data_IF_182400932246
#
_entry.id   IF_182400932246
#
_cell.length_a   1.000
_cell.length_b   1.000
_cell.length_c   1.000
_cell.angle_alpha   90.00
_cell.angle_beta   90.00
_cell.angle_gamma   90.00
#
_symmetry.space_group_name_H-M   'P 1'
#
loop_
_entity.id
_entity.type
_entity.pdbx_description
1 polymer ?
#
# COMPACT_ATOMS: atom_id res chain seq x y z
N UNK A 1 -5.17 28.65 -0.64
CA UNK A 1 -5.59 27.67 -1.77
C UNK A 1 -4.27 27.35 -2.97
N UNK A 2 -4.41 28.34 -3.54
CA UNK A 2 -3.72 28.42 -4.47
C UNK A 2 -1.70 27.77 -4.26
N UNK A 3 -0.94 28.59 -3.52
CA UNK A 3 0.31 27.83 -3.56
C UNK A 3 0.51 27.03 -2.78
N UNK A 4 -0.50 26.55 -1.57
CA UNK A 4 -0.40 24.84 -1.02
C UNK A 4 -0.87 23.84 -2.11
N UNK A 5 -1.66 24.18 -2.78
CA UNK A 5 -2.10 23.09 -3.98
C UNK A 5 -0.40 22.92 -4.84
N UNK A 6 -0.01 24.30 -5.20
CA UNK A 6 1.33 24.30 -6.66
C UNK A 6 2.34 23.66 -5.38
N UNK A 7 2.63 23.39 -4.16
CA UNK A 7 3.38 23.02 -3.58
C UNK A 7 3.34 21.70 -3.62
N UNK A 8 1.96 21.03 -3.39
CA UNK A 8 2.01 19.47 -2.95
C UNK A 8 2.41 18.78 -4.26
N UNK A 9 1.68 19.75 -5.24
CA UNK A 9 1.91 19.17 -6.47
C UNK A 9 3.68 18.92 -7.07
N UNK A 10 3.97 19.63 -6.51
CA UNK A 10 5.67 19.87 -6.93
C UNK A 10 6.53 18.86 -6.01
N UNK A 11 6.24 18.79 -5.24
CA UNK A 11 6.46 17.85 -4.14
C UNK A 11 5.87 16.24 -4.47
N UNK A 12 5.13 15.99 -4.97
CA UNK A 12 4.27 14.57 -5.85
C UNK A 12 5.44 14.38 -7.10
N UNK A 13 5.71 15.41 -7.79
CA UNK A 13 6.28 15.71 -9.35
C UNK A 13 7.55 15.05 -8.84
N UNK A 14 8.11 15.57 -7.89
CA UNK A 14 9.37 15.62 -7.92
C UNK A 14 9.94 13.73 -6.95
N UNK A 15 8.59 13.37 -6.29
CA UNK A 15 8.97 11.95 -5.81
C UNK A 15 8.96 11.16 -6.82
N UNK A 16 7.64 11.36 -7.85
CA UNK A 16 7.48 10.47 -9.00
C UNK A 16 8.79 10.72 -10.06
N UNK A 17 9.44 11.74 -10.29
CA UNK A 17 11.12 11.78 -11.00
C UNK A 17 12.03 11.11 -10.55
N UNK A 18 12.01 10.69 -9.45
CA UNK A 18 12.86 10.64 -8.75
C UNK A 18 12.88 8.85 -8.78
N UNK A 19 11.56 8.59 -8.79
CA UNK A 19 11.29 6.81 -8.91
C UNK A 19 11.72 6.32 -10.20
N UNK A 20 11.28 7.45 -11.03
CA UNK A 20 11.43 6.88 -12.30
C UNK A 20 12.91 7.02 -12.82
N UNK A 21 13.71 7.73 -11.99
CA UNK A 21 15.03 7.62 -12.05
C UNK A 21 15.87 6.12 -11.99
N UNK A 22 15.03 5.88 -11.15
CA UNK A 22 15.60 3.93 -10.64
C UNK A 22 15.09 2.97 -12.13
N UNK A 23 13.91 3.60 -12.94
CA UNK A 23 13.48 2.78 -14.14
C UNK A 23 14.48 2.58 -14.93
N UNK A 24 15.34 4.00 -14.83
CA UNK A 24 16.63 4.10 -15.81
C UNK A 24 18.03 2.69 -15.25
N UNK A 25 18.24 2.54 -14.24
CA UNK A 25 18.87 2.00 -13.71
C UNK A 25 18.19 0.24 -13.56
N UNK A 26 16.90 -0.17 -14.33
CA UNK A 26 16.35 -1.44 -14.45
C UNK A 26 16.64 -1.39 -16.09
N UNK A 27 16.38 -0.80 -16.74
CA UNK A 27 16.40 -0.73 -18.66
C UNK A 27 17.05 -1.79 -19.42
N UNK A 28 18.48 -2.59 -18.90
CA UNK A 28 19.19 -3.27 -19.29
C UNK A 28 18.92 -4.81 -18.74
N UNK A 29 17.82 -4.69 -18.07
CA UNK A 29 17.77 -5.80 -16.77
C UNK A 29 16.32 -6.38 -16.74
N UNK A 30 15.61 -5.00 -16.50
CA UNK A 30 14.08 -5.45 -16.93
C UNK A 30 13.24 -4.68 -18.04
N UNK A 31 11.78 -5.83 -18.59
CA UNK A 31 11.23 -5.12 -19.74
C UNK A 31 10.56 -4.27 -18.62
N UNK A 32 10.03 -3.05 -19.70
CA UNK A 32 8.76 -2.34 -19.15
C UNK A 32 7.96 -2.35 -17.68
N UNK A 33 7.01 -3.45 -18.33
CA UNK A 33 6.31 -3.93 -17.42
C UNK A 33 6.81 -4.57 -16.30
N UNK A 34 8.06 -4.91 -16.05
CA UNK A 34 8.37 -5.25 -14.84
C UNK A 34 8.91 -4.46 -14.13
N UNK A 35 9.22 -3.30 -14.17
CA UNK A 35 9.43 -1.84 -13.24
C UNK A 35 8.51 -2.18 -11.98
N UNK A 36 7.82 -2.24 -12.07
CA UNK A 36 6.33 -2.46 -10.89
C UNK A 36 6.63 -2.88 -9.79
N UNK A 37 7.48 -4.40 -10.31
CA UNK A 37 7.68 -5.63 -9.21
C UNK A 37 8.90 -5.23 -8.59
N UNK A 38 9.75 -4.43 -8.85
CA UNK A 38 11.09 -3.64 -8.03
C UNK A 38 10.46 -2.43 -7.20
N UNK A 39 10.33 -1.27 -8.24
CA UNK A 39 9.55 0.09 -7.76
C UNK A 39 8.88 0.24 -6.86
N UNK A 40 7.29 -0.51 -6.94
CA UNK A 40 6.57 -0.57 -5.66
C UNK A 40 7.01 -0.83 -4.35
N UNK A 41 7.42 -2.77 -4.54
CA UNK A 41 7.76 -2.78 -2.99
C UNK A 41 8.89 -2.17 -2.40
N UNK A 42 9.80 -1.13 -3.00
CA UNK A 42 11.01 -0.56 -2.84
C UNK A 42 10.49 1.00 -2.49
N UNK A 43 9.32 1.35 -2.58
CA UNK A 43 8.70 2.47 -2.27
C UNK A 43 8.12 2.52 -1.18
N UNK A 44 7.16 0.97 -0.87
CA UNK A 44 6.61 0.66 0.38
C UNK A 44 7.59 0.86 1.72
N UNK A 45 8.80 0.05 1.36
CA UNK A 45 9.79 -0.17 2.38
C UNK A 45 10.47 1.22 2.54
N UNK A 46 10.92 2.00 1.57
CA UNK A 46 10.97 3.74 2.27
C UNK A 46 9.88 4.32 2.57
N UNK A 47 8.97 3.84 2.39
CA UNK A 47 7.89 4.80 2.89
C UNK A 47 7.81 4.65 4.46
N UNK A 48 7.83 3.36 4.77
CA UNK A 48 7.66 2.44 6.31
C UNK A 48 8.83 3.20 7.27
N UNK A 49 9.74 2.66 6.29
CA UNK A 49 11.69 2.88 6.87
C UNK A 49 11.32 4.66 7.46
N UNK A 50 10.95 5.03 6.59
CA UNK A 50 11.42 6.57 6.95
C UNK A 50 10.40 7.22 8.17
N UNK A 51 9.48 6.41 8.28
CA UNK A 51 8.15 6.86 9.25
C UNK A 51 9.03 6.23 10.57
N UNK A 52 9.31 5.06 10.39
CA UNK A 52 9.80 4.65 11.60
C UNK A 52 11.41 4.87 12.12
N UNK A 53 12.20 6.53 11.29
CA UNK A 53 13.46 6.67 11.99
C UNK A 53 13.23 7.14 13.23
N UNK A 54 12.06 8.08 13.35
CA UNK A 54 11.73 8.78 14.94
C UNK A 54 11.78 7.84 15.86
N UNK A 55 11.42 6.58 16.05
CA UNK A 55 10.85 5.49 16.77
C UNK A 55 11.89 4.41 16.94
N UNK A 56 12.63 4.37 15.65
CA UNK A 56 13.65 3.18 15.19
C UNK A 56 14.25 3.00 16.42
N UNK A 57 14.95 3.25 17.15
CA UNK A 57 15.55 3.39 18.92
C UNK A 57 14.66 2.87 20.03
N UNK A 58 13.71 3.87 19.72
CA UNK A 58 12.56 2.95 21.31
C UNK A 58 11.95 1.67 20.67
N UNK A 59 11.77 1.15 19.37
CA UNK A 59 11.22 -0.17 19.23
C UNK A 59 12.55 -1.40 19.24
N UNK A 60 13.44 -0.73 18.82
CA UNK A 60 14.50 -2.00 19.64
C UNK A 60 15.21 -1.47 20.24
N UNK A 61 14.64 -1.24 21.59
CA UNK A 61 14.88 -1.06 23.15
C UNK A 61 13.56 -1.81 23.64
N UNK A 62 12.71 -1.32 22.82
CA UNK A 62 11.15 -2.54 23.29
C UNK A 62 11.22 -3.63 23.12
N UNK A 63 11.95 -4.10 21.82
CA UNK A 63 12.00 -5.54 21.37
C UNK A 63 13.05 -6.30 22.39
N UNK A 64 14.58 -5.68 22.79
CA UNK A 64 15.10 -6.53 23.81
C UNK A 64 14.25 -6.81 24.94
N UNK A 65 13.49 -5.98 25.89
CA UNK A 65 12.70 -5.99 26.99
C UNK A 65 11.46 -7.19 26.50
N UNK A 66 11.14 -7.28 25.36
CA UNK A 66 9.93 -8.48 25.40
C UNK A 66 10.40 -9.57 24.06
N UNK A 67 11.49 -9.60 23.87
CA UNK A 67 12.03 -10.71 22.58
C UNK A 67 11.55 -12.38 23.24
N UNK A 68 11.54 -12.59 24.42
CA UNK A 68 11.04 -13.33 25.78
C UNK A 68 9.33 -13.84 25.31
N UNK A 69 8.35 -12.57 25.03
CA UNK A 69 7.40 -13.01 24.94
C UNK A 69 6.86 -13.94 23.85
N UNK A 70 6.16 -14.72 23.69
CA UNK A 70 5.10 -15.24 22.65
C UNK A 70 4.29 -14.15 21.52
N UNK A 71 3.38 -13.38 22.10
CA UNK A 71 2.73 -12.26 22.28
C UNK A 71 3.57 -11.12 22.22
N UNK A 72 4.30 -10.40 21.17
CA UNK A 72 4.84 -8.75 20.87
C UNK A 72 4.06 -7.66 20.36
N UNK A 73 4.20 -7.92 19.57
CA UNK A 73 3.56 -7.64 18.35
C UNK A 73 2.95 -6.11 18.82
N UNK A 74 1.93 -6.49 19.23
CA UNK A 74 1.01 -4.52 20.44
C UNK A 74 2.62 -4.08 20.94
N UNK A 75 3.25 -4.85 21.41
CA UNK A 75 4.53 -3.69 22.30
C UNK A 75 5.04 -3.01 21.25
N UNK A 76 5.28 -3.58 20.29
CA UNK A 76 6.12 -3.01 19.09
C UNK A 76 5.73 -2.11 18.26
N UNK A 77 4.52 -1.99 17.89
CA UNK A 77 3.40 -0.93 17.47
C UNK A 77 3.13 -0.01 18.16
N UNK A 78 2.99 -0.27 19.34
CA UNK A 78 2.88 0.90 20.19
C UNK A 78 4.28 1.81 20.28
N UNK A 79 5.32 1.00 20.49
CA UNK A 79 6.63 1.72 20.41
C UNK A 79 6.57 2.31 19.25
N UNK A 80 6.33 1.69 18.18
CA UNK A 80 6.66 2.40 16.51
C UNK A 80 5.61 3.71 16.48
N UNK A 81 4.44 3.58 17.16
CA UNK A 81 3.30 4.11 16.78
C UNK A 81 2.68 3.98 15.63
N UNK A 82 2.47 3.17 14.95
CA UNK A 82 2.33 2.60 13.53
C UNK A 82 1.47 1.29 13.91
N UNK A 83 0.91 0.61 13.08
CA UNK A 83 0.36 -1.06 12.61
C UNK A 83 1.30 -1.60 12.22
N UNK A 84 2.62 -1.05 12.25
CA UNK A 84 3.72 -2.07 11.53
C UNK A 84 5.22 -1.30 12.59
N UNK A 85 6.30 -2.02 12.62
CA UNK A 85 7.38 -2.05 12.67
C UNK A 85 8.49 -2.40 12.44
N UNK A 86 9.62 -2.56 12.64
CA UNK A 86 11.31 -3.19 11.93
C UNK A 86 12.23 -3.11 13.39
N UNK A 87 11.81 -4.65 13.28
CA UNK A 87 13.44 -5.19 14.33
C UNK A 87 14.70 -5.39 14.11
N UNK A 88 14.75 -4.99 12.98
CA UNK A 88 16.12 -4.74 11.99
C UNK A 88 17.15 -4.04 12.91
N UNK A 89 18.52 -4.07 12.92
CA UNK A 89 19.45 -2.98 13.28
C UNK A 89 19.35 -2.10 11.49
N UNK A 90 19.61 -2.66 10.88
CA UNK A 90 19.24 -1.82 9.13
C UNK A 90 18.08 -0.88 9.24
N UNK A 91 18.83 -0.02 8.18
CA UNK A 91 17.73 0.76 7.89
C UNK A 91 18.23 1.33 6.19
N UNK A 92 17.69 2.02 5.46
CA UNK A 92 18.18 2.53 3.90
C UNK A 92 19.64 2.98 4.49
N UNK A 93 19.71 3.93 5.66
CA UNK A 93 21.14 4.29 5.20
C UNK A 93 22.18 3.42 5.62
N UNK A 94 22.01 3.03 6.56
CA UNK A 94 23.26 1.64 7.46
C UNK A 94 23.25 0.58 5.88
N UNK A 95 21.81 0.45 5.14
CA UNK A 95 22.29 -1.01 3.97
C UNK A 95 23.49 -0.24 3.12
N UNK A 96 23.58 1.14 3.21
CA UNK A 96 24.66 1.99 2.35
C UNK A 96 25.84 1.62 2.48
N UNK A 97 26.16 1.38 3.78
CA UNK A 97 27.52 1.57 4.47
C UNK A 97 28.19 -0.02 4.20
N UNK A 98 27.42 -0.75 3.41
CA UNK A 98 27.85 -2.20 3.27
C UNK A 98 27.99 -2.69 1.88
N UNK A 99 28.21 -2.42 0.69
CA UNK A 99 28.01 -2.75 -0.27
C UNK A 99 28.65 -4.21 -0.60
N UNK A 100 29.16 -4.71 0.14
CA UNK A 100 29.74 -6.58 -0.03
C UNK A 100 29.02 -7.12 0.52
N UNK A 101 27.82 -7.00 2.03
CA UNK A 101 27.08 -7.93 2.28
C UNK A 101 25.48 -7.24 2.00
N UNK A 102 25.60 -6.52 0.85
CA UNK A 102 24.26 -5.80 0.50
C UNK A 102 22.34 -6.41 0.60
N UNK A 103 23.15 -7.91 0.00
CA UNK A 103 21.73 -8.77 -0.10
C UNK A 103 21.63 -9.59 1.17
N UNK A 104 22.44 -9.77 2.18
CA UNK A 104 22.37 -10.96 3.69
C UNK A 104 21.84 -9.51 4.21
N UNK A 105 22.47 -8.10 4.24
CA UNK A 105 21.90 -7.31 5.20
C UNK A 105 20.60 -6.87 4.39
N UNK A 106 20.37 -6.53 3.60
CA UNK A 106 18.39 -6.40 2.98
C UNK A 106 17.91 -7.41 3.59
N UNK A 107 18.09 -8.49 3.41
CA UNK A 107 17.27 -9.52 4.21
C UNK A 107 16.81 -9.43 5.20
N UNK A 108 18.16 -9.67 6.07
CA UNK A 108 17.77 -9.36 7.34
C UNK A 108 16.84 -7.86 8.21
N UNK A 109 16.82 -6.64 7.18
CA UNK A 109 16.46 -5.88 7.08
C UNK A 109 14.87 -5.90 6.83
N UNK A 110 14.37 -7.01 5.94
CA UNK A 110 13.38 -7.35 5.65
C UNK A 110 12.54 -7.80 6.16
N UNK A 111 13.14 -9.12 7.38
CA UNK A 111 13.01 -10.08 8.14
C UNK A 111 12.75 -9.49 9.28
N UNK A 112 12.97 -7.97 9.47
CA UNK A 112 12.62 -7.37 10.58
C UNK A 112 11.24 -6.76 10.99
N UNK A 113 11.03 -6.84 9.77
CA UNK A 113 9.47 -6.37 9.59
C UNK A 113 8.51 -6.87 10.51
N UNK A 114 7.33 -6.22 10.96
CA UNK A 114 6.42 -6.73 11.04
C UNK A 114 5.22 -7.85 10.20
N UNK A 115 4.80 -8.77 10.80
CA UNK A 115 4.02 -9.53 9.92
C UNK A 115 3.28 -9.57 8.29
N UNK A 116 2.51 -8.21 9.15
CA UNK A 116 1.79 -7.57 7.95
C UNK A 116 2.22 -6.52 6.46
N UNK A 117 3.71 -6.52 6.89
CA UNK A 117 4.50 -6.05 6.13
C UNK A 117 5.57 -6.84 4.96
N UNK A 118 5.51 -8.29 5.94
CA UNK A 118 6.27 -9.70 5.46
C UNK A 118 5.36 -10.04 4.42
N UNK A 119 3.96 -10.16 5.00
CA UNK A 119 2.74 -10.52 3.58
C UNK A 119 2.77 -9.21 2.77
N UNK A 120 3.04 -8.48 2.77
CA UNK A 120 2.82 -7.45 2.03
C UNK A 120 3.91 -8.20 0.61
N UNK A 121 5.45 -7.96 1.01
CA UNK A 121 6.26 -8.32 0.56
C UNK A 121 6.48 -9.41 -0.33
N UNK A 122 5.91 -10.64 0.38
CA UNK A 122 5.57 -12.28 -0.09
C UNK A 122 4.47 -12.29 -1.59
N UNK A 123 3.36 -11.56 -1.33
CA UNK A 123 2.36 -11.04 -2.12
C UNK A 123 2.89 -10.44 -3.48
N UNK A 124 3.94 -9.61 -3.05
CA UNK A 124 4.87 -9.08 -4.36
C UNK A 124 5.70 -10.21 -5.34
N UNK A 125 6.12 -11.25 -4.77
CA UNK A 125 7.05 -11.94 -4.95
C UNK A 125 8.44 -11.31 -4.97
N UNK A 126 8.46 -10.55 -3.78
CA UNK A 126 9.66 -9.57 -3.97
C UNK A 126 11.23 -10.24 -3.56
N UNK A 127 11.09 -11.52 -2.90
CA UNK A 127 12.40 -12.32 -2.61
C UNK A 127 12.93 -12.70 -4.37
N UNK A 128 12.22 -13.09 -5.66
CA UNK A 128 12.97 -13.21 -6.10
C UNK A 128 13.73 -12.22 -7.14
N UNK A 129 12.46 -10.90 -6.93
CA UNK A 129 13.63 -9.99 -7.64
C UNK A 129 15.05 -9.34 -6.67
N UNK A 130 15.23 -9.38 -5.50
CA UNK A 130 15.90 -9.19 -4.65
C UNK A 130 17.03 -9.87 -5.31
N UNK A 131 16.73 -11.37 -5.20
CA UNK A 131 17.86 -12.48 -5.77
C UNK A 131 18.24 -11.44 -7.10
N UNK A 132 17.22 -11.81 -8.14
CA UNK A 132 17.60 -10.37 -9.46
C UNK A 132 18.46 -9.41 -9.65
N UNK A 133 18.43 -8.38 -8.97
CA UNK A 133 18.85 -7.20 -8.25
C UNK A 133 20.46 -7.87 -8.26
N UNK A 134 20.53 -8.86 -6.85
CA UNK A 134 21.61 -9.02 -6.27
C UNK A 134 22.75 -9.45 -7.65
N UNK A 135 21.59 -10.52 -7.89
CA UNK A 135 22.78 -11.28 -9.28
C UNK A 135 23.27 -10.21 -10.60
N UNK A 136 22.81 -9.31 -10.79
CA UNK A 136 23.10 -8.11 -11.65
C UNK A 136 24.00 -6.99 -11.12
N UNK A 137 23.78 -7.11 -9.70
CA UNK A 137 25.07 -5.93 -9.19
C UNK A 137 23.96 -4.71 -8.64
N UNK A 138 22.64 -4.65 -9.19
CA UNK A 138 21.67 -3.80 -8.68
C UNK A 138 20.96 -3.88 -7.61
N UNK A 139 21.53 -3.86 -6.47
CA UNK A 139 20.25 -4.18 -5.72
C UNK A 139 20.89 -2.36 -4.53
N UNK A 140 22.61 -3.16 -4.26
CA UNK A 140 22.80 -1.67 -4.13
C UNK A 140 22.79 -0.25 -4.49
N UNK A 141 22.75 -0.07 -5.78
CA UNK A 141 22.43 0.90 -6.83
C UNK A 141 20.63 1.21 -6.56
N UNK A 142 20.24 0.28 -6.68
CA UNK A 142 18.52 0.75 -6.00
C UNK A 142 18.58 1.37 -4.60
N UNK A 143 19.30 0.86 -3.91
CA UNK A 143 18.92 0.71 -2.39
C UNK A 143 19.72 2.17 -2.21
N UNK A 144 20.77 2.52 -2.75
CA UNK A 144 21.61 3.90 -2.88
C UNK A 144 20.76 4.87 -3.51
N UNK A 145 19.75 4.64 -4.17
CA UNK A 145 18.95 5.70 -5.49
C UNK A 145 17.64 6.29 -4.05
N UNK A 146 17.19 4.98 -3.48
CA UNK A 146 16.26 5.28 -2.52
C UNK A 146 17.09 5.85 -1.44
N UNK A 147 18.16 5.88 -1.09
CA UNK A 147 18.37 6.75 0.16
C UNK A 147 18.99 8.37 -0.09
N UNK A 148 18.90 8.73 -0.91
CA UNK A 148 19.32 9.90 -1.71
C UNK A 148 18.00 10.91 -1.01
N UNK A 149 18.45 12.35 -0.27
CA UNK A 149 17.89 13.51 0.17
C UNK A 149 16.25 13.20 -0.32
N UNK A 150 16.17 13.28 -1.48
CA UNK A 150 14.80 13.72 -2.41
C UNK A 150 14.02 12.59 -2.51
N UNK A 151 14.72 11.14 -1.89
CA UNK A 151 13.53 10.20 -1.66
C UNK A 151 13.07 10.06 -0.18
N UNK A 152 13.28 11.10 0.49
CA UNK A 152 12.73 11.22 1.53
C UNK A 152 11.10 11.33 1.71
N UNK A 153 10.24 10.17 2.42
CA UNK A 153 8.74 9.57 2.52
C UNK A 153 8.58 9.93 4.04
N UNK A 154 9.46 10.32 4.75
CA UNK A 154 8.65 10.34 6.24
C UNK A 154 7.29 11.61 6.04
N UNK A 155 6.74 10.76 7.26
CA UNK A 155 4.95 11.59 7.30
C UNK A 155 4.90 12.93 7.82
N UNK A 156 6.45 13.48 8.15
CA UNK A 156 6.53 14.78 8.67
C UNK A 156 6.43 15.78 7.15
N UNK A 157 6.60 15.13 6.12
CA UNK A 157 6.85 16.04 4.84
C UNK A 157 5.80 15.23 3.66
N UNK A 158 5.60 14.04 4.17
CA UNK A 158 4.67 13.73 3.42
C UNK A 158 3.57 12.95 3.86
N UNK A 159 2.50 13.28 3.43
CA UNK A 159 1.52 13.09 4.34
C UNK A 159 0.66 11.88 3.35
N UNK A 160 -0.11 11.02 4.08
CA UNK A 160 -0.97 9.95 4.03
C UNK A 160 -1.58 10.08 2.59
N UNK A 161 -2.13 11.09 2.64
CA UNK A 161 -2.92 12.00 1.07
C UNK A 161 -1.95 11.63 -0.42
N UNK A 162 -0.87 12.20 0.01
CA UNK A 162 0.61 12.24 -0.62
C UNK A 162 1.17 11.03 -1.25
N UNK A 163 1.60 10.65 -0.22
CA UNK A 163 1.80 9.14 -0.33
C UNK A 163 0.61 8.21 -1.20
N UNK A 164 -0.41 8.41 -0.94
CA UNK A 164 -1.73 8.25 -2.03
C UNK A 164 -1.59 8.31 -3.55
N UNK A 165 -1.41 9.38 -3.69
CA UNK A 165 -0.81 10.09 -4.80
C UNK A 165 0.10 9.91 -5.49
N UNK A 166 1.07 9.43 -5.15
CA UNK A 166 2.39 9.31 -5.47
C UNK A 166 2.05 7.98 -5.86
N UNK A 167 1.49 6.84 -5.29
CA UNK A 167 1.14 5.37 -5.46
C UNK A 167 0.40 5.34 -6.96
N UNK A 168 -0.15 6.06 -6.63
CA UNK A 168 -1.43 6.08 -8.06
C UNK A 168 -0.83 6.52 -9.19
N UNK A 169 0.10 7.72 -9.28
CA UNK A 169 0.83 8.09 -10.07
C UNK A 169 1.73 6.67 -11.16
N UNK A 170 2.01 6.30 -9.95
CA UNK A 170 3.15 5.39 -10.16
C UNK A 170 2.44 4.18 -10.90
N UNK A 171 1.25 3.66 -10.30
CA UNK A 171 0.59 2.36 -10.61
C UNK A 171 0.27 2.87 -11.97
N UNK A 172 -0.38 4.25 -12.25
CA UNK A 172 -1.10 4.64 -13.76
C UNK A 172 -0.05 4.21 -14.89
N UNK A 173 1.04 4.60 -14.69
CA UNK A 173 2.02 4.55 -15.35
C UNK A 173 2.53 3.65 -15.71
N UNK A 174 2.89 2.64 -14.83
CA UNK A 174 3.25 0.81 -15.00
C UNK A 174 2.18 0.35 -15.45
N UNK A 175 1.02 0.79 -15.21
CA UNK A 175 -0.32 -0.40 -16.15
C UNK A 175 -0.49 0.65 -17.42
N UNK A 176 -0.12 1.56 -17.83
CA UNK A 176 -0.18 1.97 -19.10
C UNK A 176 1.18 1.41 -19.87
N UNK A 177 1.99 0.50 -19.60
CA UNK A 177 3.02 -0.13 -19.74
C UNK A 177 2.94 -1.63 -20.59
N UNK A 178 1.46 -1.62 -19.82
CA UNK A 178 1.11 -3.37 -19.97
C UNK A 178 0.11 -2.95 -20.94
N UNK A 179 0.08 -3.69 -22.05
CA UNK A 179 -0.64 -4.02 -23.39
C UNK A 179 -1.82 -3.81 -22.97
N UNK A 180 -3.09 -2.69 -23.33
CA UNK A 180 -4.73 -3.32 -23.57
C UNK A 180 -5.30 -3.43 -22.36
N UNK A 181 -5.03 -4.24 -21.58
CA UNK A 181 -5.66 -4.22 -20.34
C UNK A 181 -5.56 -3.39 -18.93
N UNK A 182 -4.66 -2.33 -19.36
CA UNK A 182 -4.52 -1.28 -18.61
C UNK A 182 -5.28 -1.02 -17.43
N UNK A 183 -6.63 -0.43 -18.45
CA UNK A 183 -7.61 0.19 -18.36
C UNK A 183 -8.67 -0.40 -16.82
N UNK A 184 -8.70 -1.87 -17.14
CA UNK A 184 -9.28 -2.72 -16.10
C UNK A 184 -9.30 -1.96 -14.45
N UNK A 185 -8.00 -1.44 -14.58
CA UNK A 185 -7.51 -1.71 -12.99
C UNK A 185 -7.71 0.15 -12.01
N UNK A 186 -8.44 1.01 -13.09
CA UNK A 186 -8.05 2.26 -12.42
C UNK A 186 -9.12 2.76 -12.90
N UNK A 187 -9.99 3.23 -11.82
CA UNK A 187 -11.14 4.06 -11.94
C UNK A 187 -11.04 5.64 -11.47
N UNK A 188 -11.49 6.18 -12.56
CA UNK A 188 -10.94 7.84 -12.44
C UNK A 188 -11.70 8.39 -10.79
N UNK A 189 -10.59 9.03 -10.08
CA UNK A 189 -11.53 9.59 -8.76
C UNK A 189 -12.43 10.30 -9.12
N UNK A 190 -12.92 11.46 -9.90
CA UNK A 190 -14.06 11.93 -10.71
C UNK A 190 -15.01 11.24 -10.07
N UNK A 191 -15.23 9.75 -10.99
CA UNK A 191 -15.91 9.23 -10.88
C UNK A 191 -16.03 8.68 -9.81
N UNK A 192 -15.85 7.77 -8.79
CA UNK A 192 -15.26 7.69 -7.35
C UNK A 192 -15.99 8.74 -6.72
N UNK A 193 -15.94 9.91 -6.47
CA UNK A 193 -16.25 10.72 -5.91
C UNK A 193 -17.80 11.38 -6.02
N UNK A 194 -18.07 11.30 -7.88
CA UNK A 194 -19.74 11.24 -7.85
C UNK A 194 -20.36 10.41 -7.18
N UNK A 195 -19.83 8.61 -7.37
CA UNK A 195 -20.85 7.46 -6.88
C UNK A 195 -20.35 7.79 -5.56
N UNK A 196 -19.57 7.91 -4.76
CA UNK A 196 -19.88 8.54 -3.17
C UNK A 196 -20.98 9.13 -3.09
N UNK A 197 -21.08 10.42 -3.73
CA UNK A 197 -21.57 11.16 -3.03
C UNK A 197 -23.18 11.10 -3.50
N UNK A 198 -23.45 9.93 -4.75
CA UNK A 198 -24.79 9.80 -4.89
C UNK A 198 -24.94 8.60 -3.55
N UNK A 199 -24.11 7.92 -3.43
CA UNK A 199 -24.54 6.49 -2.45
C UNK A 199 -24.71 7.31 -1.02
N UNK A 200 -23.79 7.93 -0.88
CA UNK A 200 -24.12 9.17 0.68
C UNK A 200 -25.71 10.13 1.02
N UNK A 201 -25.81 10.25 -0.24
CA UNK A 201 -26.79 11.30 -0.47
C UNK A 201 -27.87 11.43 0.49
N UNK A 202 -28.38 10.17 0.80
CA UNK A 202 -29.64 10.10 1.85
C UNK A 202 -29.06 10.05 3.26
N UNK A 203 -27.99 9.91 3.46
CA UNK A 203 -27.53 9.65 5.02
C UNK A 203 -27.08 11.01 5.47
N UNK A 204 -26.77 11.98 4.48
CA UNK A 204 -26.08 13.14 5.29
C UNK A 204 -26.07 13.70 6.30
N UNK A 205 -27.67 13.85 6.78
CA UNK A 205 -27.36 14.73 8.08
C UNK A 205 -27.01 13.99 9.38
N UNK A 206 -26.76 12.28 9.02
CA UNK A 206 -26.50 11.24 9.63
C UNK A 206 -24.71 11.48 9.76
N UNK A 207 -24.42 11.54 8.74
CA UNK A 207 -22.67 11.53 8.77
C UNK A 207 -22.02 12.90 8.98
N UNK A 208 -22.78 14.16 9.13
CA UNK A 208 -22.30 15.36 10.15
C UNK A 208 -22.48 15.20 11.55
N UNK A 209 -22.97 14.12 12.29
CA UNK A 209 -22.80 13.68 13.39
C UNK A 209 -21.19 14.07 13.58
N UNK A 210 -21.25 14.27 15.06
CA UNK A 210 -19.43 14.05 15.53
C UNK A 210 -19.33 12.55 16.33
N UNK A 211 -18.44 11.82 15.80
CA UNK A 211 -17.85 10.57 15.59
C UNK A 211 -18.87 9.23 15.42
N UNK A 212 -18.88 9.37 14.05
CA UNK A 212 -19.95 8.52 13.71
C UNK A 212 -19.35 7.53 13.23
N UNK A 213 -19.40 5.97 13.20
CA UNK A 213 -18.62 5.33 12.84
C UNK A 213 -19.29 4.54 11.54
N UNK A 214 -18.95 4.42 10.30
CA UNK A 214 -19.09 3.78 9.23
C UNK A 214 -18.31 2.39 8.67
N UNK A 215 -18.75 1.79 8.50
CA UNK A 215 -17.64 -0.06 7.51
C UNK A 215 -18.44 0.08 5.92
N UNK A 216 -17.21 0.45 5.39
CA UNK A 216 -17.46 0.79 3.63
C UNK A 216 -16.57 -1.08 2.97
N UNK A 217 -17.41 -1.61 2.12
CA UNK A 217 -16.56 -2.39 1.71
C UNK A 217 -16.68 -2.39 -0.13
N UNK A 218 -15.43 -3.07 -0.47
CA UNK A 218 -15.07 -3.23 -1.92
C UNK A 218 -14.84 -4.55 -2.29
N UNK A 219 -15.94 -5.47 -3.00
CA UNK A 219 -15.62 -6.86 -3.32
C UNK A 219 -14.88 -7.42 -4.58
N UNK A 220 -14.31 -5.89 -4.85
CA UNK A 220 -13.39 -6.07 -6.10
C UNK A 220 -12.22 -5.04 -6.25
N UNK A 221 -11.71 -4.54 -4.73
CA UNK A 221 -11.04 -3.61 -4.59
C UNK A 221 -10.00 -3.18 -5.36
N UNK A 222 -9.63 -4.05 -6.55
CA UNK A 222 -8.36 -3.42 -6.42
C UNK A 222 -7.40 -3.45 -6.17
N UNK A 223 -6.58 -1.62 -6.35
CA UNK A 223 -5.46 -1.00 -5.32
C UNK A 223 -6.19 -0.18 -4.33
N UNK A 224 -7.64 -0.53 -4.31
CA UNK A 224 -8.24 0.05 -2.96
C UNK A 224 -8.25 1.16 -2.94
N UNK A 225 -8.74 2.01 -4.26
CA UNK A 225 -8.73 3.44 -4.64
C UNK A 225 -9.81 3.97 -4.15
N UNK A 226 -10.92 3.05 -4.46
CA UNK A 226 -12.23 3.59 -3.89
C UNK A 226 -12.41 3.56 -2.88
N UNK A 227 -11.76 2.49 -2.05
CA UNK A 227 -12.07 2.65 -0.37
C UNK A 227 -11.83 3.99 0.28
N UNK A 228 -10.05 4.50 -0.46
CA UNK A 228 -9.24 5.58 0.39
C UNK A 228 -10.22 6.79 -0.61
N UNK A 229 -10.70 6.98 -1.38
CA UNK A 229 -11.50 8.25 -2.24
C UNK A 229 -13.28 8.03 -1.20
N UNK A 230 -13.62 7.32 -0.82
CA UNK A 230 -14.82 6.97 0.17
C UNK A 230 -14.26 7.51 1.47
N UNK A 231 -13.52 6.84 2.19
CA UNK A 231 -12.78 7.52 3.47
C UNK A 231 -12.71 9.10 3.52
N UNK A 232 -11.82 9.43 2.41
CA UNK A 232 -12.14 10.78 2.08
C UNK A 232 -12.80 11.38 2.13
N UNK A 233 -14.17 11.06 1.33
CA UNK A 233 -15.64 12.18 1.33
C UNK A 233 -16.35 11.85 2.35
N UNK A 234 -16.12 10.53 3.20
CA UNK A 234 -16.50 10.43 4.95
C UNK A 234 -16.15 11.66 5.53
N UNK A 235 -15.22 11.66 5.78
CA UNK A 235 -14.42 12.55 6.66
C UNK A 235 -13.80 13.62 6.38
N UNK A 236 -13.87 14.41 4.91
CA UNK A 236 -14.67 15.46 4.51
C UNK A 236 -16.02 16.53 5.40
N UNK A 237 -16.80 15.22 5.83
CA UNK A 237 -17.91 16.02 6.02
C UNK A 237 -17.81 15.67 7.79
N UNK A 238 -17.53 14.66 8.51
CA UNK A 238 -17.05 14.51 9.99
C UNK A 238 -15.72 14.20 10.01
N UNK A 239 -14.58 15.60 10.52
CA UNK A 239 -13.17 14.68 10.72
C UNK A 239 -12.75 13.58 11.50
N UNK A 240 -13.61 13.21 12.30
CA UNK A 240 -13.28 12.69 13.66
C UNK A 240 -14.08 11.14 13.21
N UNK A 241 -14.88 10.67 11.84
CA UNK A 241 -15.32 9.86 11.79
C UNK A 241 -14.70 8.57 11.53
N UNK A 242 -15.02 7.58 12.36
CA UNK A 242 -14.48 6.32 12.40
C UNK A 242 -14.90 5.28 11.10
N UNK A 243 -14.09 5.41 10.01
CA UNK A 243 -14.66 4.85 8.77
C UNK A 243 -13.56 3.74 8.39
N UNK A 244 -14.45 2.37 8.71
CA UNK A 244 -13.31 0.98 8.47
C UNK A 244 -13.72 0.38 6.90
N UNK A 245 -12.56 0.58 6.46
CA UNK A 245 -12.57 -0.53 5.17
C UNK A 245 -11.97 -1.56 5.01
N UNK A 246 -13.34 -2.59 3.98
CA UNK A 246 -12.85 -3.97 4.00
C UNK A 246 -12.39 -3.96 2.60
N UNK A 247 -12.06 -4.74 2.08
CA UNK A 247 -11.49 -5.14 0.79
C UNK A 247 -10.88 -6.86 0.28
N UNK A 248 -11.95 -7.25 -0.72
CA UNK A 248 -11.45 -8.50 -1.16
C UNK A 248 -10.82 -8.27 -3.00
N UNK A 249 -9.81 -8.71 -3.07
CA UNK A 249 -9.04 -8.58 -4.26
C UNK A 249 -8.26 -9.67 -5.05
N UNK A 250 -8.65 -10.35 -5.77
CA UNK A 250 -8.47 -11.85 -6.44
C UNK A 250 -6.61 -12.01 -6.97
N UNK A 251 -6.33 -10.81 -7.40
CA UNK A 251 -4.97 -10.61 -7.61
C UNK A 251 -3.62 -10.51 -6.79
N UNK A 252 -3.05 -11.39 -5.92
CA UNK A 252 -2.03 -11.17 -5.31
C UNK A 252 -0.95 -10.02 -4.92
N UNK A 253 -0.63 -8.88 -6.35
CA UNK A 253 0.17 -8.21 -6.56
C UNK A 253 -0.69 -6.98 -6.96
N UNK A 254 -1.86 -7.04 -6.82
CA UNK A 254 -2.79 -5.83 -6.84
C UNK A 254 -3.23 -5.64 -5.43
N UNK A 255 -3.45 -7.13 -5.24
CA UNK A 255 -3.91 -7.12 -3.22
C UNK A 255 -2.59 -6.73 -2.71
N UNK A 256 -1.22 -6.54 -3.22
CA UNK A 256 -0.34 -5.96 -1.70
C UNK A 256 -0.48 -4.55 -2.15
N UNK A 257 -0.83 -3.99 -3.21
CA UNK A 257 -0.75 -2.62 -3.38
C UNK A 257 -2.05 -2.26 -2.82
N UNK A 258 -2.89 -2.85 -2.30
CA UNK A 258 -3.53 -2.19 -1.44
C UNK A 258 -3.67 -2.39 -0.32
N UNK A 259 -3.49 -3.36 -0.06
CA UNK A 259 -2.53 -3.93 1.79
C UNK A 259 -1.51 -2.56 2.27
N UNK A 260 -0.45 -2.58 0.91
CA UNK A 260 0.73 -1.43 1.29
C UNK A 260 -0.01 0.18 1.30
N UNK A 261 -1.25 0.65 0.48
CA UNK A 261 -1.82 1.46 0.44
C UNK A 261 -3.02 1.44 1.88
N UNK A 262 -3.35 0.92 2.39
CA UNK A 262 -3.97 0.93 3.57
C UNK A 262 -3.19 1.09 4.84
N UNK A 263 -1.85 0.15 4.86
CA UNK A 263 -1.10 0.85 5.66
C UNK A 263 -0.60 2.32 5.89
N UNK A 264 -0.67 2.73 4.91
CA UNK A 264 0.09 3.99 4.68
C UNK A 264 -0.94 4.89 4.92
N UNK A 265 -2.02 4.80 4.48
CA UNK A 265 -2.85 5.60 5.45
C UNK A 265 -3.74 5.66 7.20
N UNK A 266 -2.95 4.43 7.35
CA UNK A 266 -2.77 4.34 8.76
C UNK A 266 -4.44 3.46 8.89
N UNK A 267 -4.87 2.49 8.18
CA UNK A 267 -6.50 1.93 8.18
C UNK A 267 -5.60 0.63 8.64
N UNK A 268 -6.44 -0.59 8.65
CA UNK A 268 -6.49 -1.47 9.22
C UNK A 268 -6.20 -2.37 7.70
N UNK A 269 -5.19 -2.96 7.77
CA UNK A 269 -4.25 -3.74 6.30
C UNK A 269 -5.22 -5.18 6.77
N UNK A 270 -5.45 -5.49 8.00
CA UNK A 270 -5.79 -7.14 8.25
C UNK A 270 -7.67 -7.47 7.69
N UNK A 271 -8.54 -5.93 7.00
CA UNK A 271 -9.77 -5.99 6.36
C UNK A 271 -9.28 -6.08 5.13
N UNK A 272 -8.13 -6.25 4.38
CA UNK A 272 -7.84 -6.39 2.94
C UNK A 272 -7.63 -8.10 2.65
N UNK A 273 -7.98 -8.78 2.04
CA UNK A 273 -8.37 -9.95 1.75
C UNK A 273 -8.05 -10.84 0.56
N UNK A 274 -7.09 -11.19 0.26
CA UNK A 274 -6.68 -11.98 -1.03
C UNK A 274 -7.91 -13.30 -1.21
N UNK A 275 -8.43 -13.41 -2.03
CA UNK A 275 -9.40 -14.32 -2.65
C UNK A 275 -10.63 -13.65 -3.84
N UNK A 276 -10.97 -14.89 -4.63
CA UNK A 276 -11.96 -14.48 -5.23
C UNK A 276 -13.29 -14.34 -4.75
N UNK A 277 -13.76 -13.09 -4.88
CA UNK A 277 -15.32 -13.02 -4.39
C UNK A 277 -16.59 -14.31 -4.44
N UNK A 278 -16.37 -14.57 -5.79
CA UNK A 278 -17.16 -15.10 -5.84
C UNK A 278 -17.28 -16.73 -5.93
N UNK A 279 -16.19 -17.26 -5.56
CA UNK A 279 -16.33 -18.70 -4.54
C UNK A 279 -15.64 -18.76 -3.29
N UNK A 280 -14.95 -17.83 -2.95
CA UNK A 280 -14.52 -17.58 -1.54
C UNK A 280 -14.64 -15.93 -0.70
N UNK A 281 -16.37 -15.94 -0.86
CA UNK A 281 -16.18 -15.00 0.11
C UNK A 281 -15.65 -14.83 1.60
N UNK A 282 -14.78 -13.61 1.85
CA UNK A 282 -13.68 -13.46 2.83
C UNK A 282 -14.95 -12.83 4.01
N UNK A 283 -16.14 -12.66 3.54
CA UNK A 283 -17.19 -11.25 4.35
C UNK A 283 -17.76 -12.00 5.02
N UNK A 284 -18.51 -13.24 4.55
CA UNK A 284 -19.88 -14.05 4.36
C UNK A 284 -20.93 -13.24 5.59
N UNK A 285 -20.70 -13.10 6.12
CA UNK A 285 -21.51 -12.73 7.79
C UNK A 285 -21.75 -11.45 8.15
N UNK A 286 -20.69 -10.55 7.30
CA UNK A 286 -20.85 -9.25 7.43
C UNK A 286 -21.49 -8.45 6.74
N UNK A 287 -22.12 -7.48 7.56
CA UNK A 287 -23.09 -6.29 6.82
C UNK A 287 -22.36 -4.86 7.04
N UNK A 288 -22.36 -4.20 5.76
CA UNK A 288 -21.52 -2.93 5.53
C UNK A 288 -22.40 -1.95 5.26
N UNK A 289 -22.26 -1.09 5.89
CA UNK A 289 -23.14 0.28 6.34
C UNK A 289 -22.87 0.71 4.21
N UNK A 290 -21.77 1.01 3.53
CA UNK A 290 -21.66 0.85 2.17
C UNK A 290 -20.71 0.21 1.50
N UNK A 291 -21.40 -0.18 0.16
CA UNK A 291 -20.88 -1.24 -0.30
C UNK A 291 -20.59 -0.79 -1.67
N UNK A 292 -19.48 -0.20 -2.33
CA UNK A 292 -18.71 0.63 -3.34
C UNK A 292 -17.84 -0.46 -4.40
N UNK A 293 -18.24 -0.63 -5.44
CA UNK A 293 -17.65 -1.66 -6.55
C UNK A 293 -17.37 -1.36 -7.89
N UNK A 294 -16.28 -1.40 -8.69
CA UNK A 294 -16.25 -1.77 -9.68
C UNK A 294 -15.74 -2.88 -10.29
N UNK A 295 -16.48 -4.07 -10.56
CA UNK A 295 -15.95 -5.27 -11.05
C UNK A 295 -15.45 -4.88 -12.24
N UNK A 296 -14.54 -6.31 -12.90
CA UNK A 296 -13.72 -5.97 -14.04
C UNK A 296 -14.65 -6.57 -15.19
N UNK A 297 -14.27 -5.91 -16.11
CA UNK A 297 -15.48 -6.21 -17.48
C UNK A 297 -14.85 -7.29 -18.38
N UNK A 298 -15.64 -8.34 -19.14
CA UNK A 298 -15.61 -9.54 -20.04
C UNK A 298 -14.66 -10.41 -19.60
N UNK A 299 -14.23 -10.13 -18.31
CA UNK A 299 -14.05 -11.65 -17.82
C UNK A 299 -14.80 -13.06 -17.62
N UNK A 300 -14.28 -13.98 -18.12
CA UNK A 300 -15.05 -15.61 -17.88
C UNK A 300 -15.09 -15.54 -16.49
N UNK A 301 -16.00 -15.86 -16.09
CA UNK A 301 -16.28 -16.47 -14.84
C UNK A 301 -17.27 -17.93 -14.44
N UNK A 302 -17.05 -18.34 -15.35
CA UNK A 302 -17.48 -19.92 -15.79
C UNK A 302 -17.23 -21.06 -15.10
N UNK A 303 -15.84 -20.32 -13.92
CA UNK A 303 -15.07 -21.01 -13.50
C UNK A 303 -15.98 -21.13 -11.92
N UNK A 304 -16.13 -20.18 -11.55
CA UNK A 304 -16.85 -19.91 -10.10
C UNK A 304 -18.51 -20.02 -10.25
N UNK A 305 -19.13 -20.37 -11.37
CA UNK A 305 -20.74 -20.20 -12.03
C UNK A 305 -20.99 -21.16 -10.97
N UNK A 306 -20.24 -22.82 -10.92
CA UNK A 306 -21.01 -23.55 -10.05
C UNK A 306 -20.74 -23.50 -8.91
N UNK A 307 -19.95 -22.72 -7.77
CA UNK A 307 -19.94 -22.32 -6.24
C UNK A 307 -21.11 -21.46 -6.46
N UNK A 308 -21.29 -20.21 -6.95
CA UNK A 308 -22.21 -19.05 -7.19
C UNK A 308 -23.55 -20.20 -7.14
N UNK A 309 -23.95 -20.37 -8.22
CA UNK A 309 -25.05 -21.89 -8.10
C UNK A 309 -25.87 -22.48 -7.35
N UNK A 310 -24.21 -22.98 -6.56
CA UNK A 310 -24.56 -24.10 -5.21
C UNK A 310 -25.38 -23.18 -4.25
N UNK A 311 -25.12 -22.45 -3.89
CA UNK A 311 -25.26 -21.55 -2.45
C UNK A 311 -26.88 -20.64 -2.77
N UNK A 312 -27.80 -21.28 -3.65
CA UNK A 312 -28.77 -21.12 -3.95
C UNK A 312 -29.08 -22.49 -3.76
#
# INVERSE_FOLDING_TARGET
>A
MSELFTQITANIQEKTNLIWSVADLLRDYYKPHEYGKVILPFCVLKRFDDCLIPTKNKVLETYENVKHLEVKSGFLERAAGYSFYNISKYDFQKLTEDATHIEDNFRNYIMGYSENVQDILENYEFDNEIKKLANNGLLFLVIEAFNKPSAYMGADKITSVDMGYIFEDLIKRFSESYDEQAGAHFTSRDIIYLMTDILISDDKDILIEEGVAKTVYDMTMGTSQMLTCMTERLKALDSEADVRTFGQELNPETFAIAKSSALIHGGNADNMKLGNTLSDDKFPNYKFDYIISNPPFGIEWKTAKIEVESEH
#
